data_IF_316937768072
#
_entry.id   IF_316937768072
#
_cell.length_a   1.000
_cell.length_b   1.000
_cell.length_c   1.000
_cell.angle_alpha   90.00
_cell.angle_beta   90.00
_cell.angle_gamma   90.00
#
_symmetry.space_group_name_H-M   'P 1'
#
loop_
_entity.id
_entity.type
_entity.pdbx_description
1 polymer ?
#
# COMPACT_ATOMS: atom_id res chain seq x y z
N UNK A 1 -9.80 3.55 -14.80
CA UNK A 1 -8.53 2.36 -14.76
C UNK A 1 -8.54 2.12 -13.16
N UNK A 2 -9.06 0.74 -13.18
CA UNK A 2 -9.19 0.39 -11.68
C UNK A 2 -7.83 -0.06 -10.81
N UNK A 3 -7.41 -0.45 -9.95
CA UNK A 3 -6.83 -0.55 -8.68
C UNK A 3 -5.96 -1.84 -8.74
N UNK A 4 -6.74 -3.03 -9.83
CA UNK A 4 -6.13 -4.60 -9.60
C UNK A 4 -5.57 -4.07 -10.94
N UNK A 5 -5.76 -3.52 -11.83
CA UNK A 5 -5.09 -3.24 -12.97
C UNK A 5 -3.74 -2.26 -12.54
N UNK A 6 -3.63 -1.74 -11.96
CA UNK A 6 -2.14 -1.10 -12.08
C UNK A 6 -1.47 -1.87 -10.70
N UNK A 7 -2.28 -2.97 -10.03
CA UNK A 7 -1.07 -3.65 -9.31
C UNK A 7 -1.04 -4.47 -9.99
N UNK A 8 -1.57 -5.37 -10.56
CA UNK A 8 -1.07 -6.08 -11.76
C UNK A 8 0.06 -6.05 -12.43
N UNK A 9 0.32 -4.62 -12.78
CA UNK A 9 1.30 -4.19 -13.70
C UNK A 9 2.43 -3.62 -13.35
N UNK A 10 2.29 -3.12 -12.06
CA UNK A 10 3.50 -2.31 -10.51
C UNK A 10 3.99 -3.82 -10.41
N UNK A 11 3.50 -4.69 -9.81
CA UNK A 11 4.12 -5.75 -8.97
C UNK A 11 5.07 -6.16 -9.19
N UNK A 12 5.49 -7.01 -10.86
CA UNK A 12 6.33 -6.71 -11.26
C UNK A 12 7.72 -6.51 -11.52
N UNK A 13 7.29 -5.16 -11.61
CA UNK A 13 8.25 -4.02 -11.67
C UNK A 13 8.88 -3.73 -10.20
N UNK A 14 8.17 -3.85 -9.23
CA UNK A 14 9.11 -4.10 -7.92
C UNK A 14 9.64 -5.33 -7.32
N UNK A 15 9.08 -6.23 -7.86
CA UNK A 15 9.83 -7.41 -7.95
C UNK A 15 11.19 -7.64 -8.58
N UNK A 16 11.25 -6.58 -9.56
CA UNK A 16 12.51 -6.86 -10.54
C UNK A 16 13.31 -5.99 -9.76
N UNK A 17 13.19 -4.75 -9.02
CA UNK A 17 13.69 -3.81 -8.54
C UNK A 17 14.49 -4.96 -7.16
N UNK A 18 13.47 -5.33 -6.03
CA UNK A 18 14.24 -6.64 -5.10
C UNK A 18 15.17 -7.45 -5.62
N UNK A 19 14.70 -7.89 -6.61
CA UNK A 19 16.00 -9.17 -7.38
C UNK A 19 16.99 -8.46 -7.47
N UNK A 20 17.07 -7.27 -7.86
CA UNK A 20 18.49 -6.49 -8.42
C UNK A 20 19.14 -6.02 -6.90
N UNK A 21 18.59 -5.81 -6.12
CA UNK A 21 19.12 -5.60 -4.78
C UNK A 21 18.85 -6.11 -3.43
N UNK A 22 18.28 -7.16 -3.27
CA UNK A 22 17.89 -7.90 -2.54
C UNK A 22 19.65 -8.72 -1.40
N UNK A 23 20.90 -8.11 -2.03
CA UNK A 23 21.59 -8.19 -0.92
C UNK A 23 22.45 -6.63 -1.04
N UNK A 24 22.14 -6.06 -1.20
CA UNK A 24 22.38 -4.71 -1.22
C UNK A 24 21.96 -3.51 0.30
N UNK A 25 21.06 -4.24 0.67
CA UNK A 25 20.01 -3.67 1.98
C UNK A 25 19.44 -4.76 2.94
N UNK A 26 19.33 -4.21 3.88
CA UNK A 26 19.10 -4.74 5.16
C UNK A 26 17.78 -5.39 5.63
N UNK A 27 16.65 -4.41 4.88
CA UNK A 27 15.24 -4.76 4.82
C UNK A 27 14.77 -3.12 3.76
N UNK A 28 13.77 -3.64 3.34
CA UNK A 28 13.01 -2.69 2.31
C UNK A 28 11.48 -2.55 2.78
N UNK A 29 10.78 -1.84 2.28
CA UNK A 29 9.75 -0.86 2.89
C UNK A 29 8.87 -0.67 1.14
N UNK A 30 7.81 -1.18 1.68
CA UNK A 30 7.15 -1.66 -0.09
C UNK A 30 6.08 0.05 0.27
N UNK A 31 6.35 0.63 -0.11
CA UNK A 31 5.62 1.96 0.19
C UNK A 31 4.07 2.85 -0.15
N UNK A 32 3.13 1.48 -0.12
CA UNK A 32 2.04 1.44 -1.23
C UNK A 32 1.06 1.37 0.35
N UNK A 33 -0.89 1.90 0.16
CA UNK A 33 -1.13 1.92 1.22
C UNK A 33 -2.08 0.76 1.43
N UNK A 34 -2.13 0.09 0.36
CA UNK A 34 -2.89 -1.53 0.99
C UNK A 34 -2.27 -2.44 0.21
N UNK A 35 -0.55 -2.55 -0.05
CA UNK A 35 0.70 -2.73 -0.14
C UNK A 35 0.15 -4.36 -1.31
N UNK A 36 -0.16 -3.73 -2.21
CA UNK A 36 -0.12 -4.64 -3.62
C UNK A 36 1.22 -5.47 -3.75
N UNK A 37 0.94 -6.89 -3.78
CA UNK A 37 2.08 -7.44 -3.96
C UNK A 37 2.49 -8.10 -2.95
N UNK A 38 2.70 -7.42 -2.12
CA UNK A 38 3.42 -7.42 -0.54
C UNK A 38 4.01 -9.45 -0.37
N UNK A 39 2.63 -10.31 -0.32
CA UNK A 39 3.22 -11.80 -0.37
C UNK A 39 3.99 -12.32 -1.67
N UNK A 40 3.79 -11.52 -2.70
CA UNK A 40 5.11 -12.40 -3.92
C UNK A 40 6.32 -11.40 -3.51
N UNK A 41 6.23 -9.77 -3.10
CA UNK A 41 7.70 -10.04 -2.47
C UNK A 41 8.67 -10.45 -1.41
N UNK A 42 7.80 -10.88 -0.60
CA UNK A 42 8.04 -11.59 0.25
C UNK A 42 8.69 -13.15 0.14
N UNK A 43 8.46 -13.48 -1.36
CA UNK A 43 8.96 -14.87 -1.96
C UNK A 43 10.63 -14.31 -2.15
N UNK A 44 10.48 -13.05 -2.87
CA UNK A 44 12.31 -12.66 -3.02
C UNK A 44 12.53 -12.26 -2.00
N UNK A 45 12.86 -11.30 -0.89
CA UNK A 45 13.27 -10.91 -0.09
C UNK A 45 12.10 -10.65 1.65
N UNK A 46 12.51 -11.89 2.43
CA UNK A 46 11.84 -11.89 3.72
C UNK A 46 11.82 -10.73 4.35
N UNK A 47 13.11 -10.11 4.52
CA UNK A 47 12.88 -8.45 4.99
C UNK A 47 11.77 -7.49 4.58
N UNK A 48 11.14 -7.33 4.01
CA UNK A 48 10.22 -6.72 3.49
C UNK A 48 8.59 -6.23 4.17
N UNK A 49 8.50 -5.12 4.86
CA UNK A 49 7.38 -4.49 5.34
C UNK A 49 6.49 -3.91 4.49
N UNK A 50 5.23 -3.61 4.20
CA UNK A 50 4.24 -3.21 3.63
C UNK A 50 3.94 -1.86 4.69
N UNK A 51 4.02 -0.67 3.85
CA UNK A 51 3.39 0.85 4.65
C UNK A 51 2.18 0.49 5.51
N UNK A 52 1.02 -0.04 4.68
CA UNK A 52 -0.41 -0.20 4.63
C UNK A 52 -0.58 -1.20 5.95
N UNK A 53 0.29 -2.44 6.09
CA UNK A 53 0.91 -3.41 7.11
C UNK A 53 0.93 -2.55 7.84
N UNK A 54 2.34 -1.99 8.35
CA UNK A 54 2.56 -1.71 9.91
C UNK A 54 1.95 -0.63 9.64
N UNK A 55 0.74 0.31 9.56
CA UNK A 55 -0.01 0.85 9.66
C UNK A 55 -1.17 0.43 10.82
N UNK A 56 -1.31 -0.56 9.76
CA UNK A 56 -2.73 -0.93 10.67
C UNK A 56 -2.08 -1.79 11.68
N UNK A 57 -1.14 -2.65 11.60
CA UNK A 57 -0.46 -3.04 12.93
C UNK A 57 -0.52 -2.35 14.03
N UNK A 58 -0.17 -1.28 13.69
CA UNK A 58 -0.22 0.34 14.52
C UNK A 58 -1.10 0.55 15.35
N UNK A 59 -2.62 0.83 14.38
CA UNK A 59 -3.52 1.46 15.21
C UNK A 59 -4.24 0.03 15.62
N UNK A 60 -3.77 -1.43 15.36
CA UNK A 60 -4.32 -2.29 16.39
C UNK A 60 -3.73 -2.18 17.37
N UNK A 61 -2.28 -1.92 17.90
CA UNK A 61 -1.89 -1.83 19.28
C UNK A 61 -2.10 -0.53 20.06
N UNK A 62 -2.82 0.39 19.08
CA UNK A 62 -3.01 1.69 19.72
C UNK A 62 -4.93 1.70 20.33
N UNK A 63 -5.46 1.10 19.35
CA UNK A 63 -6.85 1.46 19.64
C UNK A 63 -7.59 -0.02 19.18
N UNK A 64 -8.90 -0.02 20.00
CA UNK A 64 -9.69 -1.28 19.83
C UNK A 64 -10.60 -1.21 18.64
N UNK A 65 -10.98 -0.04 17.34
CA UNK A 65 -11.02 0.55 16.29
C UNK A 65 -10.31 1.67 16.09
N UNK A 66 -10.42 1.50 14.67
CA UNK A 66 -9.81 3.07 13.98
C UNK A 66 -11.02 3.22 12.28
N UNK A 67 -10.11 3.93 11.94
CA UNK A 67 -10.93 4.65 10.54
C UNK A 67 -10.07 4.65 9.43
N UNK A 68 -10.23 4.40 7.91
CA UNK A 68 -8.88 4.40 7.14
C UNK A 68 -9.30 5.51 6.26
N UNK A 69 -8.57 6.68 6.20
CA UNK A 69 -8.50 7.34 4.95
C UNK A 69 -7.90 7.30 3.97
N UNK A 70 -8.48 6.78 2.81
CA UNK A 70 -8.17 6.72 1.44
C UNK A 70 -8.12 7.70 0.52
N UNK A 71 -7.32 7.52 -0.77
CA UNK A 71 -6.88 8.33 -1.86
C UNK A 71 -8.42 8.30 -2.44
N UNK A 72 -9.07 7.61 -2.95
CA UNK A 72 -10.19 6.92 -3.84
C UNK A 72 -11.42 6.34 -3.12
N UNK A 73 -12.77 6.39 -3.89
CA UNK A 73 -13.51 5.46 -3.45
C UNK A 73 -12.91 3.58 -3.65
N UNK A 74 -12.49 3.65 -4.99
CA UNK A 74 -12.25 2.22 -4.93
C UNK A 74 -10.89 1.70 -4.14
N UNK A 75 -9.84 2.52 -3.47
CA UNK A 75 -9.13 2.16 -2.46
C UNK A 75 -10.00 2.33 -1.42
N UNK A 76 -10.88 2.95 -0.64
CA UNK A 76 -11.55 2.81 0.73
C UNK A 76 -12.37 1.14 0.22
N UNK A 77 -13.44 1.00 -0.74
CA UNK A 77 -13.49 -0.44 -0.88
C UNK A 77 -12.71 -1.59 -0.56
N UNK A 78 -11.61 -1.33 -0.90
CA UNK A 78 -10.32 -2.61 -0.71
C UNK A 78 -10.10 -2.27 0.39
N UNK A 79 -9.91 -1.84 1.45
CA UNK A 79 -9.46 -2.10 2.68
C UNK A 79 -10.15 -2.94 3.34
N UNK A 80 -11.73 -3.42 3.44
CA UNK A 80 -11.60 -4.81 4.30
C UNK A 80 -10.90 -5.87 3.57
N UNK A 81 -11.12 -5.84 2.55
CA UNK A 81 -9.97 -7.07 1.77
C UNK A 81 -8.35 -7.38 2.59
N UNK A 82 -7.78 -5.78 2.54
CA UNK A 82 -6.66 -5.77 2.92
C UNK A 82 -6.49 -5.97 4.57
N UNK A 83 -7.71 -5.95 5.29
CA UNK A 83 -7.90 -6.47 6.67
C UNK A 83 -7.40 -7.78 6.75
N UNK A 84 -8.60 -8.68 5.77
CA UNK A 84 -8.57 -10.19 5.99
C UNK A 84 -7.57 -10.30 6.06
N UNK A 85 -6.54 -10.31 4.63
CA UNK A 85 -5.63 -10.62 4.00
C UNK A 85 -4.46 -10.62 5.15
N UNK A 86 -4.17 -9.82 6.24
CA UNK A 86 -3.68 -9.80 7.45
C UNK A 86 -4.09 -10.58 8.55
N UNK A 87 -5.01 -11.20 8.68
CA UNK A 87 -5.88 -12.21 9.26
C UNK A 87 -6.47 -10.87 10.78
N UNK A 88 -6.47 -9.69 10.83
CA UNK A 88 -7.61 -8.74 11.53
C UNK A 88 -8.81 -8.79 10.78
N UNK A 89 -10.07 -8.73 11.90
CA UNK A 89 -11.12 -8.74 12.26
C UNK A 89 -11.63 -7.18 11.45
N UNK A 90 -12.34 -7.38 10.11
CA UNK A 90 -12.56 -6.21 9.73
C UNK A 90 -13.70 -5.54 10.42
N UNK A 91 -14.57 -6.03 11.67
CA UNK A 91 -15.23 -4.88 12.57
C UNK A 91 -14.22 -4.21 13.46
N UNK A 92 -12.51 -4.09 13.13
CA UNK A 92 -11.73 -3.09 13.70
C UNK A 92 -11.78 -1.63 12.86
N UNK A 93 -12.42 -1.88 11.65
CA UNK A 93 -12.26 -0.78 10.37
C UNK A 93 -13.57 0.18 10.97
N UNK A 94 -14.06 0.47 11.52
CA UNK A 94 -15.38 1.12 11.74
C UNK A 94 -15.49 2.01 10.57
N UNK A 95 -15.01 2.48 9.72
CA UNK A 95 -15.17 3.38 8.27
C UNK A 95 -13.82 3.02 7.28
N UNK A 96 -14.28 2.84 5.67
CA UNK A 96 -12.94 3.91 5.10
C UNK A 96 -13.77 4.88 4.27
N UNK A 97 -12.76 5.58 4.31
CA UNK A 97 -13.14 6.90 3.26
C UNK A 97 -12.64 7.69 2.73
N UNK A 98 -12.49 7.84 1.71
CA UNK A 98 -11.73 8.98 0.34
C UNK A 98 -11.86 10.09 1.27
N UNK A 99 -10.68 10.61 1.26
CA UNK A 99 -10.11 11.89 1.28
C UNK A 99 -10.10 13.27 0.59
N UNK A 100 -9.66 12.56 -1.30
CA UNK A 100 -9.51 13.14 -2.36
C UNK A 100 -10.48 13.41 -3.28
N UNK A 101 -11.19 14.35 -2.73
CA UNK A 101 -11.66 15.36 -4.05
C UNK A 101 -11.06 16.70 -3.77
N UNK A 102 -10.12 17.10 -2.84
CA UNK A 102 -9.44 18.55 -2.89
C UNK A 102 -8.25 18.32 -3.89
N UNK A 103 -8.57 19.24 -4.63
CA UNK A 103 -7.45 19.77 -5.53
C UNK A 103 -6.21 19.50 -5.56
N UNK A 104 -5.70 19.88 -4.63
CA UNK A 104 -3.92 20.13 -3.70
C UNK A 104 -3.08 18.46 -3.94
N UNK A 105 -4.43 17.28 -2.88
CA UNK A 105 -3.83 16.00 -2.87
C UNK A 105 -3.39 15.69 -4.40
N UNK A 106 -4.41 15.93 -5.37
CA UNK A 106 -4.52 15.37 -6.49
C UNK A 106 -3.45 16.21 -7.73
N UNK A 107 -2.87 17.18 -7.50
CA UNK A 107 -2.07 17.97 -7.90
C UNK A 107 -0.65 17.46 -7.48
N UNK A 108 -0.32 17.37 -6.00
CA UNK A 108 0.95 17.15 -5.57
C UNK A 108 1.00 15.67 -6.16
N UNK A 109 0.18 14.79 -6.29
CA UNK A 109 -0.24 13.34 -6.92
C UNK A 109 0.37 13.56 -8.54
N UNK A 110 0.23 13.97 -9.27
CA UNK A 110 0.67 14.61 -10.49
C UNK A 110 2.24 15.08 -10.66
N UNK A 111 2.43 16.15 -9.43
CA UNK A 111 3.84 16.34 -9.77
C UNK A 111 4.84 15.14 -9.07
N UNK A 112 4.74 14.57 -8.22
CA UNK A 112 5.57 13.48 -8.29
C UNK A 112 5.23 12.34 -9.08
N UNK A 113 4.08 12.10 -9.55
CA UNK A 113 4.28 10.68 -10.78
C UNK A 113 5.68 11.70 -11.43
N UNK A 114 5.30 12.88 -11.89
CA UNK A 114 6.50 13.32 -12.99
C UNK A 114 8.37 12.86 -12.25
N UNK A 115 7.76 12.91 -11.28
CA UNK A 115 9.17 12.88 -10.75
C UNK A 115 9.47 10.92 -10.71
N UNK A 116 8.47 10.65 -10.26
CA UNK A 116 9.16 8.86 -10.23
C UNK A 116 9.35 8.63 -11.29
N UNK A 117 8.71 8.94 -12.86
CA UNK A 117 9.03 8.51 -14.19
C UNK A 117 10.61 9.00 -14.84
N UNK A 118 10.85 9.86 -13.55
CA UNK A 118 11.93 10.22 -14.24
C UNK A 118 13.46 9.02 -13.91
N UNK A 119 13.13 8.40 -12.18
CA UNK A 119 14.11 7.84 -11.52
C UNK A 119 13.86 6.16 -11.62
N UNK A 120 13.27 5.66 -12.35
CA UNK A 120 12.43 4.37 -12.85
C UNK A 120 12.83 4.60 -14.34
#
# INVERSE_FOLDING_TARGET
MSNAYHSAIQTPKVLDILERNKGSYDYFILACGLDPGLDACRVVVKNIIGMGEAAIMTACALAKQFSFLSSTEETAAAVPDRLRSLGIDPSRCVSARPVGTNDEIVKKRKEMLGHYRQIG
#
